data_IF_685168132284
#
_entry.id   IF_685168132284
#
_cell.length_a   1.000
_cell.length_b   1.000
_cell.length_c   1.000
_cell.angle_alpha   90.00
_cell.angle_beta   90.00
_cell.angle_gamma   90.00
#
_symmetry.space_group_name_H-M   'P 1'
#
loop_
_entity.id
_entity.type
_entity.pdbx_description
1 polymer ?
#
# COMPACT_ATOMS: atom_id res chain seq x y z
N UNK A 1 -22.79 5.87 -0.26
CA UNK A 1 -21.19 5.95 -1.44
C UNK A 1 -21.47 4.93 -1.94
N UNK A 2 -21.33 4.30 -3.17
CA UNK A 2 -21.01 2.71 -4.11
C UNK A 2 -19.73 2.92 -4.08
N UNK A 3 -19.16 1.50 -3.58
CA UNK A 3 -17.99 1.12 -3.44
C UNK A 3 -17.42 1.08 -4.69
N UNK A 4 -17.05 1.76 -5.58
CA UNK A 4 -16.22 2.29 -6.91
C UNK A 4 -15.58 1.02 -7.54
N UNK A 5 -15.13 0.19 -6.53
CA UNK A 5 -13.95 -0.94 -6.59
C UNK A 5 -14.33 -1.93 -5.84
N UNK A 6 -14.78 -3.40 -6.23
CA UNK A 6 -15.39 -4.36 -5.88
C UNK A 6 -14.19 -4.96 -5.12
N UNK A 7 -14.16 -6.24 -4.09
CA UNK A 7 -13.22 -7.19 -3.53
C UNK A 7 -12.40 -7.72 -4.50
N UNK A 8 -13.04 -8.53 -5.57
CA UNK A 8 -12.92 -9.30 -6.62
C UNK A 8 -11.85 -8.48 -7.39
N UNK A 9 -12.20 -6.96 -8.23
CA UNK A 9 -11.79 -6.77 -9.02
C UNK A 9 -10.01 -6.22 -8.17
N UNK A 10 -10.50 -5.83 -6.82
CA UNK A 10 -8.82 -5.32 -6.07
C UNK A 10 -8.11 -7.00 -5.89
N UNK A 11 -8.29 -8.06 -5.74
CA UNK A 11 -7.74 -9.36 -5.69
C UNK A 11 -7.10 -9.83 -7.75
N UNK A 12 -8.09 -9.41 -8.25
CA UNK A 12 -7.59 -9.49 -9.73
C UNK A 12 -6.36 -8.59 -10.25
N UNK A 13 -6.63 -7.63 -9.71
CA UNK A 13 -5.74 -6.18 -10.06
C UNK A 13 -4.33 -6.31 -9.38
N UNK A 14 -4.10 -7.12 -8.76
CA UNK A 14 -3.34 -7.61 -7.45
C UNK A 14 -1.79 -8.06 -8.56
N UNK A 15 -2.13 -9.09 -9.45
CA UNK A 15 -2.09 -9.56 -10.46
C UNK A 15 -1.33 -9.04 -11.80
N UNK A 16 -2.16 -7.81 -12.12
CA UNK A 16 -2.10 -7.21 -13.53
C UNK A 16 -1.02 -6.36 -13.72
N UNK A 17 0.41 -6.60 -14.28
CA UNK A 17 1.21 -6.35 -14.34
C UNK A 17 1.16 -4.39 -14.36
N UNK A 18 0.84 -3.90 -15.02
CA UNK A 18 0.43 -2.29 -15.33
C UNK A 18 0.01 -1.64 -13.45
N UNK A 19 -0.48 -2.28 -12.92
CA UNK A 19 -0.98 -1.82 -11.61
C UNK A 19 -0.35 -2.52 -10.74
N UNK A 20 0.49 -3.24 -10.45
CA UNK A 20 2.08 -3.64 -9.76
C UNK A 20 2.60 -2.86 -10.14
N UNK A 21 2.85 -2.60 -11.43
CA UNK A 21 4.51 -1.59 -11.40
C UNK A 21 3.66 0.06 -11.31
N UNK A 22 2.76 0.18 -11.37
CA UNK A 22 2.18 1.31 -10.78
C UNK A 22 2.46 1.77 -9.42
N UNK A 23 1.89 0.63 -8.78
CA UNK A 23 1.25 0.65 -6.81
C UNK A 23 3.33 0.78 -6.65
N UNK A 24 3.89 -0.56 -7.44
CA UNK A 24 5.26 -0.06 -6.96
C UNK A 24 6.06 1.57 -7.12
N UNK A 25 5.60 1.79 -7.53
CA UNK A 25 6.74 3.43 -8.38
C UNK A 25 5.56 4.34 -7.24
N UNK A 26 4.49 4.46 -6.61
CA UNK A 26 3.48 4.88 -5.68
C UNK A 26 4.48 5.21 -4.40
N UNK A 27 4.32 3.68 -3.67
CA UNK A 27 5.31 3.15 -2.47
C UNK A 27 6.59 4.05 -2.87
N UNK A 28 7.58 3.41 -3.79
CA UNK A 28 8.86 4.10 -3.71
C UNK A 28 8.93 5.82 -3.60
N UNK A 29 8.17 6.21 -4.25
CA UNK A 29 7.77 8.00 -4.09
C UNK A 29 7.94 8.09 -2.55
N UNK A 30 6.73 7.65 -2.46
CA UNK A 30 5.89 8.25 -0.74
C UNK A 30 6.93 8.05 0.23
N UNK A 31 7.50 6.20 0.70
CA UNK A 31 8.83 6.39 0.85
C UNK A 31 9.85 7.44 1.05
N UNK A 32 10.38 7.35 0.18
CA UNK A 32 11.82 8.56 -0.32
C UNK A 32 11.50 10.07 -0.07
N UNK A 33 10.16 10.32 0.45
CA UNK A 33 9.93 11.26 0.74
C UNK A 33 10.42 11.83 2.26
N UNK A 34 9.99 10.40 3.00
CA UNK A 34 11.21 10.10 4.36
C UNK A 34 12.10 9.87 4.12
N UNK A 35 13.04 9.68 3.33
CA UNK A 35 14.07 9.38 3.67
C UNK A 35 14.04 7.85 3.38
N UNK A 36 13.43 7.10 3.11
CA UNK A 36 13.31 5.22 2.94
C UNK A 36 13.16 4.73 1.50
N UNK A 37 14.60 4.51 1.51
CA UNK A 37 14.83 4.01 0.03
C UNK A 37 13.95 2.71 -0.03
N UNK A 38 12.98 2.45 -1.37
CA UNK A 38 12.31 0.79 -1.37
C UNK A 38 13.25 0.41 -3.32
N UNK A 39 13.35 -0.84 -3.22
CA UNK A 39 13.53 -1.25 -4.57
C UNK A 39 12.43 -2.37 -4.71
N UNK A 40 12.55 -1.92 -6.40
CA UNK A 40 11.66 -3.38 -6.90
C UNK A 40 12.06 -3.66 -7.77
N UNK A 41 12.38 -4.91 -7.69
CA UNK A 41 13.07 -5.87 -8.87
C UNK A 41 12.68 -6.14 -10.23
N UNK A 42 11.37 -5.42 -10.24
CA UNK A 42 10.60 -5.51 -11.54
C UNK A 42 9.71 -6.79 -11.74
N UNK A 43 9.96 -7.79 -11.12
CA UNK A 43 9.32 -9.31 -11.58
C UNK A 43 7.79 -9.10 -10.56
N UNK A 44 6.68 -8.91 -11.25
CA UNK A 44 5.19 -8.92 -10.88
C UNK A 44 4.76 -9.73 -10.11
N UNK A 45 5.74 -11.35 -9.94
CA UNK A 45 4.83 -12.50 -9.48
C UNK A 45 5.32 -12.42 -7.78
N UNK A 46 6.55 -11.71 -7.41
CA UNK A 46 7.04 -11.59 -6.27
C UNK A 46 6.58 -10.08 -5.85
N UNK A 47 6.03 -8.75 -6.52
CA UNK A 47 5.66 -7.82 -6.00
C UNK A 47 5.16 -7.65 -4.45
N UNK A 48 3.92 -7.75 -4.20
CA UNK A 48 3.25 -7.61 -3.59
C UNK A 48 4.47 -8.32 -2.12
N UNK A 49 5.27 -9.74 -1.97
CA UNK A 49 5.75 -10.16 -1.21
C UNK A 49 6.85 -9.39 -0.50
N UNK A 50 7.21 -8.78 -1.82
CA UNK A 50 8.92 -8.02 -1.85
C UNK A 50 9.16 -6.47 -1.34
N UNK A 51 7.88 -5.61 -1.35
CA UNK A 51 7.17 -5.09 -0.88
C UNK A 51 6.82 -4.88 0.26
N UNK A 52 6.26 -5.50 0.77
CA UNK A 52 5.67 -5.87 2.09
C UNK A 52 6.64 -5.90 2.59
N UNK A 53 7.82 -7.08 2.24
CA UNK A 53 8.75 -7.17 3.43
C UNK A 53 9.94 -5.92 3.70
N UNK A 54 10.12 -5.35 2.95
CA UNK A 54 10.81 -3.73 2.78
C UNK A 54 10.50 -3.04 3.80
N UNK A 55 9.21 -2.99 3.41
CA UNK A 55 8.02 -1.79 4.07
C UNK A 55 7.99 -1.98 5.86
N UNK A 56 7.78 -3.57 5.84
CA UNK A 56 7.49 -4.02 7.23
C UNK A 56 8.57 -3.28 7.98
N UNK A 57 9.88 -3.85 7.22
CA UNK A 57 11.03 -3.35 8.49
C UNK A 57 11.02 -1.93 8.66
N UNK A 58 10.64 -0.99 7.82
CA UNK A 58 10.58 0.58 8.14
C UNK A 58 9.48 0.96 8.82
N UNK A 59 8.16 0.33 9.01
CA UNK A 59 7.31 0.37 9.62
C UNK A 59 7.56 0.22 11.00
N UNK A 60 8.50 -1.09 11.23
CA UNK A 60 8.53 -1.96 12.80
C UNK A 60 9.74 -0.61 13.20
N UNK A 61 10.37 -0.07 12.63
CA UNK A 61 11.49 1.21 12.96
C UNK A 61 10.89 2.22 13.78
N UNK A 62 10.26 2.74 12.66
CA UNK A 62 9.71 4.19 12.60
C UNK A 62 8.36 3.49 14.04
N UNK A 63 7.33 2.75 14.53
CA UNK A 63 6.65 2.41 15.35
C UNK A 63 7.89 1.93 16.88
N UNK A 64 8.96 1.58 16.87
CA UNK A 64 9.23 1.66 17.81
C UNK A 64 10.22 3.16 18.22
N UNK A 65 10.79 3.41 17.21
CA UNK A 65 11.95 4.97 17.32
C UNK A 65 11.30 6.48 16.83
N UNK A 66 10.20 6.47 15.76
CA UNK A 66 9.52 7.67 15.42
C UNK A 66 8.21 7.69 15.07
N UNK A 67 7.32 7.33 15.78
CA UNK A 67 5.45 7.11 15.78
C UNK A 67 5.29 8.41 15.31
N UNK A 68 5.84 9.29 15.20
CA UNK A 68 5.12 10.94 14.79
C UNK A 68 5.59 10.83 13.35
N UNK A 69 7.12 10.40 12.58
CA UNK A 69 7.91 10.15 11.48
C UNK A 69 6.17 9.06 10.51
N UNK A 70 6.11 7.96 11.09
CA UNK A 70 4.80 7.08 10.93
C UNK A 70 3.84 7.60 10.70
N UNK A 71 2.87 8.85 11.64
CA UNK A 71 1.72 9.44 11.35
C UNK A 71 1.90 10.25 10.15
N UNK A 72 3.10 10.69 9.80
CA UNK A 72 3.01 11.94 8.76
C UNK A 72 3.20 11.02 7.79
N UNK A 73 3.68 9.93 7.59
CA UNK A 73 3.85 8.44 6.32
C UNK A 73 2.43 8.53 6.40
N UNK A 74 1.45 8.34 7.38
CA UNK A 74 0.02 7.46 6.68
C UNK A 74 -0.72 8.49 6.10
N UNK A 75 -0.73 10.04 6.79
CA UNK A 75 -1.55 10.89 6.16
C UNK A 75 -0.58 11.05 4.59
N UNK A 76 0.11 11.12 4.51
CA UNK A 76 1.02 11.19 3.17
C UNK A 76 0.33 10.53 2.12
N UNK A 77 0.13 9.15 2.96
CA UNK A 77 -0.73 8.10 1.94
C UNK A 77 -2.35 7.97 2.29
N UNK A 78 -2.51 9.03 2.61
CA UNK A 78 -4.08 8.74 2.63
C UNK A 78 -4.83 7.71 3.47
N UNK A 79 -4.23 6.84 4.67
CA UNK A 79 -4.77 5.97 5.59
C UNK A 79 -4.75 6.74 6.57
N UNK A 80 -6.07 6.33 7.71
CA UNK A 80 -6.20 7.37 8.63
C UNK A 80 -6.44 5.77 9.73
N UNK A 81 -6.10 6.08 10.81
CA UNK A 81 -5.86 5.36 12.40
C UNK A 81 -7.40 4.21 12.39
N UNK A 82 -8.40 4.32 11.83
CA UNK A 82 -9.83 3.84 11.36
C UNK A 82 -10.08 2.89 10.64
N UNK A 83 -9.02 3.48 9.15
CA UNK A 83 -9.37 2.51 8.16
C UNK A 83 -7.67 1.47 8.55
N UNK A 84 -6.79 1.22 9.71
CA UNK A 84 -6.01 0.76 10.32
C UNK A 84 -6.54 -0.05 10.98
N UNK A 85 -7.83 -0.08 12.29
CA UNK A 85 -8.37 -0.42 12.89
C UNK A 85 -9.87 -1.26 12.26
N UNK A 86 -10.17 -1.20 10.95
CA UNK A 86 -11.14 -1.86 10.56
C UNK A 86 -10.43 -2.91 9.97
N UNK A 87 -9.65 -3.55 10.63
CA UNK A 87 -8.77 -5.20 9.39
C UNK A 87 -10.17 -6.12 9.38
N UNK A 88 -9.97 -6.39 7.96
CA UNK A 88 -10.58 -7.74 7.06
C UNK A 88 -10.73 -8.73 8.40
N UNK A 89 -11.71 -9.37 8.79
CA UNK A 89 -11.82 -10.46 10.28
C UNK A 89 -11.59 -11.34 9.86
N UNK A 90 -11.00 -12.05 8.05
CA UNK A 90 -10.76 -13.05 7.87
C UNK A 90 -8.86 -12.59 7.08
N UNK A 91 -8.36 -12.03 7.80
CA UNK A 91 -6.86 -11.97 7.59
C UNK A 91 -6.42 -11.73 8.74
N UNK A 92 -5.30 -12.53 9.41
CA UNK A 92 -4.84 -12.45 11.02
C UNK A 92 -3.06 -12.53 10.62
N UNK A 93 -2.98 -10.66 11.08
CA UNK A 93 -1.78 -10.42 11.13
C UNK A 93 -1.06 -10.79 12.46
N UNK A 94 0.28 -10.78 12.43
CA UNK A 94 1.05 -11.48 13.26
C UNK A 94 1.86 -9.96 14.62
N UNK A 95 1.58 -9.40 13.43
CA UNK A 95 1.88 -7.70 14.31
C UNK A 95 1.56 -6.60 13.77
N UNK A 96 1.18 -5.35 14.65
CA UNK A 96 0.33 -4.33 14.03
C UNK A 96 1.48 -3.85 13.03
N UNK A 97 2.67 -4.08 12.98
CA UNK A 97 3.70 -3.49 11.58
C UNK A 97 2.79 -3.95 10.20
N UNK A 98 2.68 -5.67 10.36
CA UNK A 98 2.54 -6.24 9.38
C UNK A 98 0.96 -5.90 8.89
N UNK A 99 0.17 -5.08 9.93
CA UNK A 99 -1.20 -5.06 9.35
C UNK A 99 -1.13 -3.60 8.86
N UNK A 100 -0.69 -2.66 9.45
CA UNK A 100 -0.30 -1.37 9.06
C UNK A 100 0.24 -1.46 7.63
N UNK A 101 1.54 -2.40 7.02
CA UNK A 101 2.26 -2.61 6.16
C UNK A 101 1.52 -3.16 4.54
N UNK A 102 0.19 -4.13 5.46
CA UNK A 102 -0.86 -4.45 4.34
C UNK A 102 -2.06 -3.25 3.92
N UNK A 103 -2.36 -2.64 4.87
CA UNK A 103 -3.02 -1.43 4.73
C UNK A 103 -2.46 -0.30 3.75
N UNK A 104 -1.32 -0.08 3.93
CA UNK A 104 -0.36 0.60 2.87
C UNK A 104 -0.64 0.18 1.83
N UNK A 105 -0.02 -0.95 1.57
CA UNK A 105 0.35 -1.53 -0.10
C UNK A 105 -1.30 -1.35 -0.31
N UNK A 106 -2.60 -1.72 0.22
CA UNK A 106 -3.86 -1.67 -0.34
C UNK A 106 -4.12 -0.52 -0.60
N UNK A 107 -3.91 0.76 0.29
CA UNK A 107 -4.22 1.70 -0.43
C UNK A 107 -3.37 2.43 -1.40
N UNK A 108 -2.84 1.96 -1.49
CA UNK A 108 -1.84 2.54 -2.93
C UNK A 108 -2.26 1.27 -4.31
N UNK A 109 -2.68 0.81 -4.36
CA UNK A 109 -3.53 -0.09 -5.49
C UNK A 109 -4.45 0.50 -5.74
N UNK A 110 -5.30 0.94 -4.43
CA UNK A 110 -6.61 1.80 -4.81
C UNK A 110 -6.54 2.61 -4.91
N UNK A 111 -5.42 3.66 -4.73
CA UNK A 111 -5.15 5.18 -5.35
C UNK A 111 -4.93 4.83 -6.81
N UNK A 112 -4.25 3.98 -7.52
CA UNK A 112 -3.14 3.43 -8.55
C UNK A 112 -4.91 2.98 -9.39
N UNK A 113 -5.56 2.55 -8.70
CA UNK A 113 -6.81 1.41 -9.68
C UNK A 113 -7.64 2.72 -9.96
N UNK A 114 -7.92 3.21 -9.11
CA UNK A 114 -8.81 5.35 -9.26
C UNK A 114 -8.64 5.67 -10.31
N UNK A 115 -7.07 5.79 -10.13
CA UNK A 115 -6.71 7.00 -11.16
C UNK A 115 -6.87 6.60 -12.13
N UNK A 116 -6.10 5.18 -12.68
CA UNK A 116 -6.14 4.50 -13.96
C UNK A 116 -7.80 4.39 -14.53
N UNK A 117 -9.26 4.08 -13.78
CA UNK A 117 -10.60 4.07 -14.50
C UNK A 117 -11.38 5.36 -14.92
N UNK A 118 -10.05 6.23 -13.78
CA UNK A 118 -10.63 7.75 -14.35
C UNK A 118 -10.24 8.46 -15.61
N UNK A 119 -8.82 7.82 -15.96
CA UNK A 119 -7.92 8.12 -16.81
C UNK A 119 -8.26 7.58 -17.96
N UNK A 120 -9.02 6.79 -17.99
CA UNK A 120 -9.55 5.66 -19.22
C UNK A 120 -10.74 6.24 -19.74
N UNK A 121 -11.32 7.28 -18.63
CA UNK A 121 -12.81 7.79 -19.09
C UNK A 121 -13.07 9.05 -19.35
N UNK A 122 -12.01 9.55 -19.57
CA UNK A 122 -11.40 11.03 -20.01
C UNK A 122 -11.05 10.70 -21.70
N UNK A 123 -10.96 9.45 -21.97
CA UNK A 123 -9.95 9.49 -23.20
C UNK A 123 -11.64 9.35 -24.16
#
# INVERSE_FOLDING_TARGET
>A
MSQLISKSQLERSKREEKFVLLTAQQVKKDFAMFGMQVDFSGNVNFAYQELFDQLKIYIDDLLNTNCEKLKSLLYQIDLSEKEIANSDSEIHFSSISELITHKILERELKKVLIRTYFKEKEL
#
